data_IF_044478031014
#
_entry.id   IF_044478031014
#
_cell.length_a   1.000
_cell.length_b   1.000
_cell.length_c   1.000
_cell.angle_alpha   90.00
_cell.angle_beta   90.00
_cell.angle_gamma   90.00
#
_symmetry.space_group_name_H-M   'P 1'
#
loop_
_entity.id
_entity.type
_entity.pdbx_description
1 polymer ?
#
# COMPACT_ATOMS: atom_id res chain seq x y z
N UNK A 1 12.84 28.37 8.92
CA UNK A 1 11.46 27.75 9.25
C UNK A 1 11.63 26.59 7.92
N UNK A 2 11.42 25.57 8.26
CA UNK A 2 10.78 24.72 7.26
C UNK A 2 9.60 24.39 6.88
N UNK A 3 8.30 24.14 6.61
CA UNK A 3 7.28 23.54 6.59
C UNK A 3 7.18 22.06 7.65
N UNK A 4 8.00 21.59 7.70
CA UNK A 4 8.58 20.28 8.19
C UNK A 4 8.93 20.44 9.78
N UNK A 5 9.48 21.64 9.98
CA UNK A 5 9.96 22.00 11.51
C UNK A 5 9.20 21.22 12.72
N UNK A 6 7.99 21.00 12.80
CA UNK A 6 7.26 20.18 13.54
C UNK A 6 7.37 18.91 14.03
N UNK A 7 8.02 18.07 12.79
CA UNK A 7 8.07 16.67 12.84
C UNK A 7 9.46 16.30 13.57
N UNK A 8 9.85 17.01 14.09
CA UNK A 8 11.40 16.34 15.25
C UNK A 8 11.18 15.14 15.90
N UNK A 9 9.95 15.08 16.60
CA UNK A 9 10.17 13.95 17.36
C UNK A 9 10.25 12.49 16.25
N UNK A 10 9.80 12.61 14.88
CA UNK A 10 9.85 11.85 13.82
C UNK A 10 12.20 10.89 14.14
N UNK A 11 12.84 11.48 14.48
CA UNK A 11 13.87 11.43 14.85
C UNK A 11 14.72 11.99 13.74
N UNK A 12 16.72 12.08 13.76
CA UNK A 12 17.38 12.43 12.62
C UNK A 12 17.07 11.67 11.62
N UNK A 13 17.81 13.01 10.74
CA UNK A 13 17.58 12.86 9.24
C UNK A 13 15.93 11.93 8.95
N UNK A 14 14.79 12.35 9.29
CA UNK A 14 13.65 11.57 8.70
C UNK A 14 13.31 12.49 8.12
N UNK A 15 13.49 13.72 7.67
CA UNK A 15 13.14 14.74 6.56
C UNK A 15 14.01 13.83 5.21
N UNK A 16 15.52 13.94 5.36
CA UNK A 16 15.92 13.25 4.14
C UNK A 16 15.82 11.94 3.80
N UNK A 17 15.20 11.00 4.62
CA UNK A 17 14.79 9.47 4.36
C UNK A 17 13.10 10.02 3.85
N UNK A 18 12.47 10.74 4.30
CA UNK A 18 11.17 11.12 3.71
C UNK A 18 10.96 11.33 2.23
N UNK A 19 11.91 12.61 1.62
CA UNK A 19 12.64 12.70 1.32
C UNK A 19 12.82 12.16 -0.07
N UNK A 20 13.12 10.95 0.19
CA UNK A 20 14.34 9.80 -0.38
C UNK A 20 13.62 8.80 -0.98
N UNK A 21 12.45 8.40 -0.55
CA UNK A 21 11.57 7.21 -0.14
C UNK A 21 10.83 7.35 -1.20
N UNK A 22 10.43 6.05 -2.23
CA UNK A 22 9.14 5.88 -3.52
C UNK A 22 8.26 5.41 -2.55
N UNK A 23 7.22 5.96 -2.47
CA UNK A 23 5.88 5.66 -2.69
C UNK A 23 4.89 4.84 -3.59
N UNK A 24 4.86 3.40 -3.92
CA UNK A 24 3.62 3.05 -4.97
C UNK A 24 2.01 3.06 -4.01
N UNK A 25 1.21 3.63 -4.68
CA UNK A 25 -0.03 3.72 -4.78
C UNK A 25 -0.99 3.08 -5.88
N UNK A 26 -1.82 1.91 -5.78
CA UNK A 26 -2.43 0.88 -6.17
C UNK A 26 -4.08 1.62 -5.67
N UNK A 27 -4.46 1.75 -6.90
CA UNK A 27 -6.24 2.38 -6.88
C UNK A 27 -5.95 3.74 -5.46
N UNK A 28 -6.99 4.82 -5.96
CA UNK A 28 -6.39 5.85 -5.61
C UNK A 28 -8.59 6.43 -5.14
N UNK A 29 -9.41 5.21 -4.79
CA UNK A 29 -10.47 5.43 -3.96
C UNK A 29 -10.40 6.24 -2.83
N UNK A 30 -11.16 5.98 -1.81
CA UNK A 30 -11.71 6.81 -0.38
C UNK A 30 -10.21 6.66 0.30
N UNK A 31 -9.77 5.04 0.49
CA UNK A 31 -8.43 5.33 1.47
C UNK A 31 -7.53 5.84 1.45
N UNK A 32 -6.94 5.09 -0.23
CA UNK A 32 -5.74 5.97 -0.26
C UNK A 32 -5.65 6.90 -0.80
N UNK A 33 -6.67 7.75 -1.60
CA UNK A 33 -6.79 9.29 -1.46
C UNK A 33 -6.13 9.95 -0.02
N UNK A 34 -6.41 9.29 0.88
CA UNK A 34 -6.25 9.93 1.98
C UNK A 34 -4.79 10.14 2.18
N UNK A 35 -4.39 8.63 2.30
CA UNK A 35 -2.57 7.98 2.51
C UNK A 35 -2.07 9.05 1.62
N UNK A 36 -2.21 9.26 -0.03
CA UNK A 36 -1.82 10.60 -0.62
C UNK A 36 -1.42 11.91 -0.23
N UNK A 37 -2.58 12.30 0.60
CA UNK A 37 -2.66 13.77 0.89
C UNK A 37 -1.58 13.26 2.43
N UNK A 38 -1.93 12.59 3.42
CA UNK A 38 -1.16 12.74 4.46
C UNK A 38 0.40 12.50 4.28
N UNK A 39 0.50 11.56 3.38
CA UNK A 39 2.02 11.44 2.58
C UNK A 39 2.39 12.65 2.50
N UNK A 40 2.37 13.22 1.21
CA UNK A 40 2.47 14.90 0.84
C UNK A 40 2.72 15.66 1.66
N UNK A 41 1.53 15.50 2.85
CA UNK A 41 2.12 16.35 4.13
C UNK A 41 3.04 16.49 5.22
N UNK A 42 3.47 14.55 4.95
CA UNK A 42 4.94 14.14 5.65
C UNK A 42 6.17 14.41 5.24
N UNK A 43 6.38 15.04 4.22
CA UNK A 43 6.97 15.53 3.02
C UNK A 43 7.89 14.21 2.07
N UNK A 44 7.04 13.10 2.37
CA UNK A 44 7.03 12.15 1.07
C UNK A 44 8.00 12.80 -0.62
N UNK A 45 8.98 12.77 -0.65
CA UNK A 45 9.27 13.18 -2.23
C UNK A 45 9.24 12.07 -3.17
N UNK A 46 8.76 10.96 -3.39
CA UNK A 46 8.37 10.07 -4.36
C UNK A 46 7.35 8.84 -4.40
N UNK A 47 6.44 9.75 -5.58
CA UNK A 47 5.32 8.89 -5.62
C UNK A 47 4.87 8.04 -7.58
N UNK A 48 4.48 6.49 -6.87
CA UNK A 48 3.92 6.05 -8.30
C UNK A 48 2.66 5.84 -7.78
N UNK A 49 1.31 6.26 -9.20
CA UNK A 49 0.15 5.97 -8.52
C UNK A 49 -0.35 5.02 -10.14
N UNK A 50 -1.11 4.22 -9.40
CA UNK A 50 -1.85 3.36 -10.60
C UNK A 50 -3.38 3.37 -10.22
N UNK A 51 -4.33 3.94 -11.26
CA UNK A 51 -5.95 3.50 -11.31
C UNK A 51 -5.95 4.07 -12.56
N UNK A 52 -7.18 3.20 -12.99
CA UNK A 52 -7.41 3.42 -14.53
C UNK A 52 -9.17 4.38 -14.48
N UNK A 53 -9.31 4.65 -13.43
CA UNK A 53 -10.41 4.75 -13.15
C UNK A 53 -10.92 6.45 -13.41
N UNK A 54 -11.54 6.88 -13.59
CA UNK A 54 -12.33 8.62 -13.66
C UNK A 54 -12.65 8.48 -12.38
N UNK A 55 -13.04 9.89 -11.49
CA UNK A 55 -14.28 9.92 -10.96
C UNK A 55 -15.34 10.08 -11.57
N UNK A 56 -15.99 9.24 -10.46
CA UNK A 56 -17.76 9.87 -10.22
C UNK A 56 -18.26 10.43 -9.33
N UNK A 57 -19.95 10.62 -9.23
CA UNK A 57 -20.48 11.53 -8.86
C UNK A 57 -20.50 10.60 -7.23
N UNK A 58 -20.51 9.31 -7.14
CA UNK A 58 -20.30 8.61 -6.02
C UNK A 58 -19.10 8.57 -5.21
N UNK A 59 -17.89 8.98 -6.13
CA UNK A 59 -16.89 9.55 -5.16
C UNK A 59 -16.55 10.45 -4.14
N UNK A 60 -17.20 11.55 -4.28
CA UNK A 60 -17.38 12.71 -3.99
C UNK A 60 -17.46 12.76 -2.41
N UNK A 61 -18.02 11.55 -2.33
CA UNK A 61 -18.35 11.71 -0.78
C UNK A 61 -16.83 11.38 0.37
N UNK A 62 -15.86 10.67 -0.50
CA UNK A 62 -14.64 10.46 0.07
C UNK A 62 -13.51 10.06 -0.70
N UNK A 63 -13.62 10.62 -1.98
CA UNK A 63 -12.16 10.98 -2.65
C UNK A 63 -11.95 12.13 -2.37
N UNK A 64 -10.38 12.11 -1.79
CA UNK A 64 -9.75 13.27 -1.55
C UNK A 64 -9.08 14.30 -2.01
N UNK A 65 -9.43 15.61 -2.53
CA UNK A 65 -9.02 16.11 -3.74
C UNK A 65 -10.00 16.28 -4.64
N UNK A 66 -11.21 15.52 -5.16
CA UNK A 66 -12.26 15.32 -6.00
C UNK A 66 -13.35 16.41 -5.58
N UNK A 67 -13.80 17.41 -6.23
CA UNK A 67 -14.39 17.94 -6.96
C UNK A 67 -16.00 17.92 -8.01
N UNK A 68 -16.72 18.61 -7.70
CA UNK A 68 -17.82 18.54 -8.90
C UNK A 68 -17.39 18.86 -9.97
N UNK A 69 -16.81 19.99 -10.13
CA UNK A 69 -15.61 19.73 -11.34
C UNK A 69 -14.54 18.81 -11.79
N UNK A 70 -14.41 18.33 -10.89
CA UNK A 70 -13.71 16.83 -11.63
C UNK A 70 -14.49 15.81 -12.04
N UNK A 71 -15.75 15.92 -11.70
CA UNK A 71 -16.96 14.93 -12.24
C UNK A 71 -17.24 15.43 -13.45
N UNK A 72 -17.44 16.54 -13.50
CA UNK A 72 -18.06 17.12 -14.93
C UNK A 72 -17.17 17.22 -16.03
N UNK A 73 -15.82 17.00 -15.58
CA UNK A 73 -14.42 16.87 -16.89
C UNK A 73 -13.62 15.60 -16.81
N UNK A 74 -14.66 14.79 -16.15
CA UNK A 74 -14.31 12.89 -15.78
C UNK A 74 -13.14 12.81 -15.79
N UNK A 75 -12.30 13.79 -14.99
CA UNK A 75 -10.96 13.54 -15.09
C UNK A 75 -10.66 12.28 -14.12
N UNK A 76 -9.40 11.64 -14.51
CA UNK A 76 -8.77 10.68 -14.15
C UNK A 76 -8.38 10.61 -12.58
N UNK A 77 -8.70 10.01 -11.75
CA UNK A 77 -7.90 9.76 -10.31
C UNK A 77 -6.68 9.85 -10.23
N UNK A 78 -5.73 9.84 -10.65
CA UNK A 78 -4.17 9.51 -10.57
C UNK A 78 -3.96 11.45 -11.08
N UNK A 79 -4.88 11.83 -11.97
CA UNK A 79 -4.38 13.17 -12.27
C UNK A 79 -4.99 14.15 -10.87
N UNK A 80 -6.11 13.90 -10.75
CA UNK A 80 -6.60 14.66 -9.08
C UNK A 80 -5.30 14.54 -8.01
N UNK A 81 -4.92 13.33 -8.01
CA UNK A 81 -4.25 12.91 -6.81
C UNK A 81 -2.95 13.54 -6.99
N UNK A 82 -2.52 13.39 -8.25
CA UNK A 82 -0.98 14.23 -9.07
C UNK A 82 -0.97 15.74 -8.35
N UNK A 83 -2.32 16.03 -8.53
CA UNK A 83 -2.35 17.78 -8.63
C UNK A 83 -2.40 17.93 -7.07
N UNK A 84 -3.31 17.51 -5.93
CA UNK A 84 -3.12 17.48 -4.83
C UNK A 84 -1.87 17.43 -4.31
N UNK A 85 -1.28 15.96 -4.31
CA UNK A 85 -0.09 16.36 -3.57
C UNK A 85 1.11 16.92 -4.43
N UNK A 86 1.21 17.54 -5.43
CA UNK A 86 1.90 18.76 -5.89
C UNK A 86 1.46 20.07 -4.88
N UNK A 87 0.35 20.25 -4.82
CA UNK A 87 -0.30 21.59 -4.28
C UNK A 87 0.21 21.94 -2.96
N UNK A 88 0.21 20.27 -2.16
CA UNK A 88 1.12 20.51 -0.86
C UNK A 88 2.35 20.17 -0.30
N UNK A 89 2.87 19.62 -1.12
CA UNK A 89 4.15 19.39 -1.52
C UNK A 89 5.07 19.35 -2.91
N UNK A 90 5.33 20.81 -3.42
CA UNK A 90 5.68 21.02 -4.91
C UNK A 90 7.00 20.67 -5.74
N UNK A 91 8.20 19.87 -4.32
CA UNK A 91 9.01 19.40 -4.69
C UNK A 91 9.14 17.57 -5.18
N UNK A 92 7.66 17.19 -4.79
CA UNK A 92 7.35 15.73 -4.93
C UNK A 92 7.60 15.27 -6.42
N UNK A 93 8.42 14.38 -6.62
CA UNK A 93 8.29 13.50 -7.95
C UNK A 93 6.90 13.03 -7.82
N UNK A 94 6.07 12.91 -9.13
CA UNK A 94 4.77 11.92 -8.92
C UNK A 94 4.43 11.62 -10.12
N UNK A 95 5.05 10.42 -10.30
CA UNK A 95 4.49 9.17 -11.82
C UNK A 95 3.26 9.14 -11.72
N UNK A 96 2.49 8.50 -12.87
CA UNK A 96 0.93 8.59 -12.74
C UNK A 96 0.89 7.39 -14.22
N UNK A 97 0.25 6.45 -14.09
CA UNK A 97 0.02 5.98 -14.34
C UNK A 97 -1.79 5.16 -14.61
N UNK A 98 -2.37 5.75 -15.68
CA UNK A 98 -3.90 5.96 -16.14
C UNK A 98 -4.14 4.42 -16.43
N UNK A 99 -4.07 3.33 -15.76
CA UNK A 99 -4.28 1.66 -16.55
C UNK A 99 -4.26 0.88 -15.16
N UNK A 100 -4.80 -0.08 -15.29
CA UNK A 100 -4.25 -1.05 -14.06
C UNK A 100 -3.03 -1.22 -14.03
N UNK A 101 -2.53 -1.43 -12.48
CA UNK A 101 -1.52 -1.59 -11.94
C UNK A 101 -0.33 -2.53 -12.75
N UNK A 102 -0.84 -3.68 -13.21
CA UNK A 102 -0.08 -4.67 -13.09
C UNK A 102 0.78 -4.60 -14.49
N UNK A 103 0.12 -3.66 -15.21
CA UNK A 103 0.57 -2.44 -16.64
C UNK A 103 1.82 -2.02 -16.45
N UNK A 104 1.85 -1.50 -15.16
CA UNK A 104 3.07 -0.48 -14.81
C UNK A 104 3.98 -1.41 -13.62
N UNK A 105 4.11 -2.21 -13.54
CA UNK A 105 5.01 -3.54 -12.69
C UNK A 105 6.17 -3.00 -12.95
N UNK A 106 6.76 -2.59 -14.06
CA UNK A 106 8.29 -2.22 -13.96
C UNK A 106 8.59 -0.59 -13.06
N UNK A 107 7.38 0.20 -12.86
CA UNK A 107 7.76 1.29 -11.94
C UNK A 107 7.46 0.80 -10.74
N UNK A 108 5.85 -0.31 -10.32
CA UNK A 108 6.00 -0.33 -8.57
C UNK A 108 7.47 -1.49 -7.94
N UNK A 109 8.08 -1.83 -8.89
CA UNK A 109 8.91 -2.87 -9.17
C UNK A 109 10.30 -2.05 -8.13
N UNK A 110 10.28 -0.55 -8.27
CA UNK A 110 11.29 0.59 -8.38
C UNK A 110 10.77 1.28 -6.60
N UNK A 111 9.69 0.91 -6.18
CA UNK A 111 9.05 1.50 -5.05
C UNK A 111 9.67 0.64 -3.65
N UNK A 112 9.70 1.82 -2.52
CA UNK A 112 9.90 1.10 -1.58
C UNK A 112 9.32 0.78 -0.21
N UNK A 113 7.54 1.00 -0.67
CA UNK A 113 6.60 0.73 0.00
C UNK A 113 5.62 0.68 -0.84
N UNK A 114 4.95 -0.35 -1.23
CA UNK A 114 3.52 -0.46 -1.92
C UNK A 114 2.43 -0.14 -0.87
N UNK A 115 1.49 0.93 -1.48
CA UNK A 115 0.07 0.61 -0.40
C UNK A 115 -1.06 0.45 -1.28
N UNK A 116 -1.55 -0.66 -1.43
CA UNK A 116 -3.10 -1.67 -1.56
C UNK A 116 -4.65 -0.89 -1.44
N UNK A 117 -5.19 -0.22 -2.11
CA UNK A 117 -6.42 0.49 -1.86
C UNK A 117 -7.52 -0.61 -2.85
N UNK A 118 -7.25 -1.86 -2.87
CA UNK A 118 -8.05 -2.77 -4.58
C UNK A 118 -9.30 -3.35 -3.50
N UNK A 119 -10.36 -3.14 -4.21
CA UNK A 119 -11.53 -3.61 -3.67
C UNK A 119 -11.84 -4.92 -3.81
N UNK A 120 -11.21 -5.91 -4.75
CA UNK A 120 -11.30 -7.22 -4.41
C UNK A 120 -10.34 -7.94 -3.99
N UNK A 121 -10.53 -9.07 -3.92
CA UNK A 121 -9.59 -10.40 -2.92
C UNK A 121 -8.14 -10.65 -4.16
N UNK A 122 -8.91 -10.66 -5.18
CA UNK A 122 -8.06 -11.34 -6.16
C UNK A 122 -6.79 -10.08 -6.46
N UNK A 123 -7.29 -8.88 -6.65
CA UNK A 123 -6.35 -7.93 -6.79
C UNK A 123 -5.27 -7.97 -5.53
N UNK A 124 -6.23 -8.06 -4.42
CA UNK A 124 -4.75 -7.86 -2.94
C UNK A 124 -4.15 -8.79 -3.09
N UNK A 125 -4.37 -10.16 -3.64
CA UNK A 125 -3.61 -11.84 -3.81
C UNK A 125 -2.53 -11.21 -4.65
N UNK A 126 -3.00 -10.84 -5.78
CA UNK A 126 -1.79 -10.46 -6.86
C UNK A 126 -0.72 -9.29 -6.56
N UNK A 127 -1.57 -8.83 -5.94
CA UNK A 127 -0.84 -7.37 -5.31
C UNK A 127 0.71 -7.49 -4.01
N UNK A 128 -0.01 -8.49 -3.13
CA UNK A 128 0.64 -8.89 -2.00
C UNK A 128 1.88 -10.19 -2.87
N UNK A 129 1.96 -11.47 -3.58
CA UNK A 129 2.27 -11.74 -4.49
C UNK A 129 3.56 -11.13 -5.24
N UNK A 130 2.84 -10.42 -5.95
CA UNK A 130 4.26 -8.98 -6.06
C UNK A 130 5.40 -8.37 -5.96
N UNK A 131 4.46 -7.79 -4.80
CA UNK A 131 5.21 -7.45 -3.49
C UNK A 131 6.47 -8.03 -2.75
N UNK A 132 5.73 -9.57 -2.36
CA UNK A 132 6.73 -10.28 -1.97
C UNK A 132 7.89 -11.04 -2.93
N UNK A 133 7.45 -10.96 -4.20
CA UNK A 133 8.55 -11.52 -5.04
C UNK A 133 9.67 -10.27 -5.18
N UNK A 134 9.17 -9.21 -5.07
CA UNK A 134 10.12 -8.32 -4.92
C UNK A 134 10.72 -7.47 -3.83
N UNK A 135 10.74 -8.25 -2.39
CA UNK A 135 10.92 -7.63 -0.92
C UNK A 135 10.38 -6.06 -1.24
N UNK A 136 9.29 -5.95 -1.15
CA UNK A 136 8.80 -4.79 -1.10
C UNK A 136 7.81 -4.93 0.24
N UNK A 137 7.68 -4.27 1.21
CA UNK A 137 6.77 -4.17 2.02
C UNK A 137 5.16 -3.71 1.46
N UNK A 138 4.22 -4.53 1.99
CA UNK A 138 2.91 -4.06 1.52
C UNK A 138 2.22 -3.67 2.76
N UNK A 139 1.39 -2.41 2.66
CA UNK A 139 0.08 -2.15 3.28
C UNK A 139 -1.15 -2.24 2.61
N UNK A 140 -2.02 -3.44 2.87
CA UNK A 140 -2.89 -3.51 2.60
C UNK A 140 -4.03 -2.70 3.42
N UNK A 141 -5.08 -2.25 3.21
CA UNK A 141 -6.53 -1.60 3.27
C UNK A 141 -7.67 -1.79 2.98
N UNK A 142 -8.21 -2.05 3.89
CA UNK A 142 -9.91 -2.36 3.19
C UNK A 142 -10.79 -1.87 4.47
N UNK A 143 -12.22 -1.77 4.45
CA UNK A 143 -13.28 -1.60 4.61
C UNK A 143 -14.36 -2.08 4.61
N UNK A 144 -15.29 -2.60 5.34
CA UNK A 144 -16.64 -3.18 5.34
C UNK A 144 -17.67 -2.94 5.96
N UNK A 145 -19.00 -2.62 5.12
CA UNK A 145 -19.97 -2.07 5.39
C UNK A 145 -21.21 -3.29 5.86
N UNK A 146 -21.70 -3.55 6.61
CA UNK A 146 -22.89 -4.36 6.56
C UNK A 146 -23.73 -4.48 7.35
N UNK A 147 -24.95 -3.90 6.50
CA UNK A 147 -26.66 -3.86 7.41
C UNK A 147 -26.37 -5.27 8.23
N UNK A 148 -26.97 -4.80 9.59
CA UNK A 148 -27.57 -5.83 10.87
C UNK A 148 -28.81 -6.74 9.90
N UNK A 149 -28.56 -7.87 10.31
CA UNK A 149 -30.13 -8.73 10.13
C UNK A 149 -31.13 -8.41 10.73
N UNK A 150 -30.63 -7.93 12.17
CA UNK A 150 -31.47 -7.71 13.33
C UNK A 150 -31.56 -6.07 13.07
N UNK A 151 -32.53 -5.63 13.24
CA UNK A 151 -32.53 -3.95 13.51
C UNK A 151 -31.74 -2.97 12.71
N UNK A 152 -32.20 -1.43 12.51
CA UNK A 152 -31.69 -0.42 11.84
C UNK A 152 -30.10 0.05 11.91
N UNK A 153 -29.59 -0.93 12.23
CA UNK A 153 -28.24 -0.81 12.41
C UNK A 153 -27.29 -0.94 10.85
N UNK A 154 -26.06 -0.60 11.10
CA UNK A 154 -25.03 -0.71 10.49
C UNK A 154 -23.72 -1.06 11.01
N UNK A 155 -22.98 -2.54 10.72
CA UNK A 155 -21.82 -2.86 11.55
C UNK A 155 -20.79 -2.19 10.58
N UNK A 156 -19.85 -1.18 10.91
CA UNK A 156 -18.80 -0.90 10.56
C UNK A 156 -17.28 -1.38 10.91
N UNK A 157 -16.16 -2.07 9.79
CA UNK A 157 -15.28 -2.78 10.02
C UNK A 157 -14.42 -2.52 8.96
N UNK A 158 -13.15 -2.21 9.57
CA UNK A 158 -11.81 -1.87 8.91
C UNK A 158 -10.37 -2.80 9.52
N UNK A 159 -9.61 -3.04 8.16
CA UNK A 159 -8.23 -3.00 8.55
C UNK A 159 -7.35 -2.53 7.94
N UNK A 160 -6.50 -2.54 8.60
CA UNK A 160 -5.49 -2.39 8.07
C UNK A 160 -4.01 -3.34 8.46
N UNK A 161 -3.45 -3.77 7.00
CA UNK A 161 -2.40 -4.80 7.39
C UNK A 161 -0.67 -4.82 6.61
N UNK A 162 -0.21 -4.84 7.07
CA UNK A 162 1.39 -4.75 6.65
C UNK A 162 2.25 -6.22 6.74
N UNK A 163 1.95 -6.56 5.06
CA UNK A 163 2.40 -7.45 4.86
C UNK A 163 3.78 -7.59 4.31
N UNK A 164 4.68 -8.20 5.05
CA UNK A 164 6.16 -7.56 4.47
C UNK A 164 7.14 -9.34 4.28
N UNK A 165 8.11 -9.42 3.65
CA UNK A 165 9.12 -10.82 3.90
C UNK A 165 9.55 -11.02 4.99
N UNK A 166 9.43 -12.02 5.31
CA UNK A 166 9.90 -12.91 6.61
C UNK A 166 8.53 -12.36 7.13
N UNK A 167 7.56 -12.08 7.17
CA UNK A 167 6.39 -12.34 8.16
C UNK A 167 4.82 -12.81 7.65
N UNK A 168 3.84 -12.74 8.30
CA UNK A 168 3.14 -13.39 7.87
C UNK A 168 2.01 -12.70 6.12
N UNK A 169 1.57 -13.16 5.53
CA UNK A 169 0.77 -12.74 4.53
C UNK A 169 -0.52 -12.58 4.19
N UNK A 170 -1.14 -11.67 3.53
CA UNK A 170 -2.79 -12.13 3.28
C UNK A 170 -3.30 -13.00 3.48
N UNK A 171 -2.66 -14.03 3.20
CA UNK A 171 -2.83 -15.79 3.14
C UNK A 171 -2.63 -15.95 4.19
N UNK A 172 -1.64 -15.92 4.86
CA UNK A 172 -1.51 -16.49 6.40
C UNK A 172 -2.48 -16.05 7.34
N UNK A 173 -2.95 -14.83 7.20
CA UNK A 173 -3.68 -13.97 7.95
C UNK A 173 -4.95 -14.13 7.33
N UNK A 174 -5.37 -15.20 6.93
CA UNK A 174 -6.47 -15.31 6.11
C UNK A 174 -7.39 -14.61 5.48
N UNK A 175 -7.04 -13.22 5.01
CA UNK A 175 -8.24 -12.40 4.18
C UNK A 175 -8.17 -12.57 2.84
N UNK A 176 -6.50 -13.44 2.52
CA UNK A 176 -7.45 -14.25 1.25
C UNK A 176 -7.20 -15.37 1.45
N UNK A 177 -8.28 -16.63 1.09
CA UNK A 177 -8.31 -18.07 0.88
C UNK A 177 -9.42 -18.40 -0.43
N UNK A 178 -8.53 -19.46 -0.75
CA UNK A 178 -9.24 -19.94 -1.54
C UNK A 178 -10.79 -19.85 -1.95
N UNK A 179 -11.50 -20.31 -0.94
CA UNK A 179 -12.56 -20.45 -0.83
C UNK A 179 -13.04 -18.54 -0.79
N UNK A 180 -12.85 -17.40 -0.16
CA UNK A 180 -12.90 -16.40 -0.40
C UNK A 180 -13.07 -15.94 -1.94
N UNK A 181 -11.58 -16.24 -2.70
CA UNK A 181 -11.53 -15.72 -4.13
C UNK A 181 -12.57 -16.76 -4.84
N UNK A 182 -13.05 -17.91 -4.60
CA UNK A 182 -14.02 -18.46 -5.18
C UNK A 182 -15.49 -18.03 -4.89
N UNK A 183 -15.88 -17.37 -3.79
CA UNK A 183 -17.12 -16.74 -3.41
C UNK A 183 -17.04 -15.37 -4.41
N UNK A 184 -16.07 -14.86 -4.38
CA UNK A 184 -16.06 -13.53 -5.04
C UNK A 184 -15.95 -13.23 -6.72
N UNK A 185 -15.58 -15.00 -6.81
CA UNK A 185 -15.85 -15.28 -8.59
C UNK A 185 -16.99 -15.56 -8.82
N UNK A 186 -18.19 -16.57 -7.87
CA UNK A 186 -19.23 -16.35 -7.90
C UNK A 186 -20.06 -15.45 -7.70
N UNK A 187 -19.73 -14.21 -7.09
CA UNK A 187 -20.33 -12.95 -6.83
C UNK A 187 -20.07 -11.95 -8.36
N UNK A 188 -19.60 -12.53 -9.28
CA UNK A 188 -19.13 -11.38 -10.37
C UNK A 188 -20.46 -11.26 -11.44
N UNK A 189 -20.45 -10.09 -11.16
CA UNK A 189 -21.86 -9.33 -12.00
C UNK A 189 -22.59 -8.89 -10.94
N UNK A 190 -22.86 -9.35 -9.43
CA UNK A 190 -23.93 -9.17 -8.67
C UNK A 190 -23.35 -8.14 -7.55
N UNK A 191 -21.88 -7.29 -7.67
CA UNK A 191 -21.78 -6.66 -6.85
C UNK A 191 -22.60 -5.84 -6.40
N UNK A 192 -23.26 -5.29 -5.98
CA UNK A 192 -23.72 -3.89 -5.04
C UNK A 192 -22.36 -2.47 -4.65
N UNK A 193 -22.94 -1.24 -4.85
CA UNK A 193 -22.35 -0.54 -4.38
C UNK A 193 -21.62 -0.90 -2.54
N UNK A 194 -20.49 -0.85 -2.68
CA UNK A 194 -20.17 -1.53 -1.33
C UNK A 194 -20.13 0.32 -0.50
N UNK A 195 -21.08 0.61 0.45
CA UNK A 195 -21.59 1.89 1.21
C UNK A 195 -20.00 2.14 1.67
N UNK A 196 -19.24 3.45 1.69
CA UNK A 196 -18.34 3.97 2.30
C UNK A 196 -18.11 5.26 2.23
N UNK A 197 -17.83 6.01 3.33
CA UNK A 197 -17.74 7.19 3.84
C UNK A 197 -16.29 7.40 4.54
N UNK A 198 -16.39 9.23 4.13
CA UNK A 198 -14.53 9.71 4.14
C UNK A 198 -14.21 9.49 5.66
N UNK A 199 -14.34 9.64 6.53
CA UNK A 199 -14.39 9.74 7.96
C UNK A 199 -13.65 8.16 8.14
N UNK A 200 -14.41 7.65 8.05
CA UNK A 200 -13.87 5.58 8.13
C UNK A 200 -12.39 5.66 7.22
N UNK A 201 -12.74 6.01 6.02
CA UNK A 201 -11.15 6.19 5.42
C UNK A 201 -10.11 6.87 5.61
N UNK A 202 -10.34 7.55 6.28
CA UNK A 202 -9.50 9.06 7.10
C UNK A 202 -8.75 7.60 8.24
N UNK A 203 -9.70 7.52 9.20
CA UNK A 203 -8.77 6.53 10.01
C UNK A 203 -7.58 5.37 9.19
N UNK A 204 -8.22 4.59 8.79
CA UNK A 204 -7.78 3.65 8.24
C UNK A 204 -6.34 4.10 7.52
N UNK A 205 -6.61 5.19 6.67
CA UNK A 205 -5.44 5.93 6.08
C UNK A 205 -4.73 6.33 6.56
N UNK A 206 -4.75 6.85 8.18
CA UNK A 206 -3.78 7.49 8.48
C UNK A 206 -3.11 6.35 9.69
N UNK A 207 -3.78 5.19 10.04
CA UNK A 207 -3.20 3.94 10.37
C UNK A 207 -2.15 3.31 9.21
N UNK A 208 -2.22 3.54 8.23
CA UNK A 208 -1.70 3.08 7.33
C UNK A 208 -0.25 3.75 7.01
N UNK A 209 -0.85 5.43 7.26
CA UNK A 209 0.33 6.56 7.02
C UNK A 209 1.55 6.24 8.20
N UNK A 210 0.74 5.92 9.66
CA UNK A 210 1.89 5.29 10.63
C UNK A 210 2.70 4.63 10.64
N UNK A 211 2.05 3.20 10.46
CA UNK A 211 3.07 2.14 9.70
C UNK A 211 4.18 2.36 8.43
N UNK A 212 3.87 3.26 7.69
CA UNK A 212 4.86 3.90 6.15
C UNK A 212 5.99 4.25 7.18
N UNK A 213 5.52 5.59 8.02
CA UNK A 213 6.38 6.39 8.28
C UNK A 213 7.41 5.67 9.94
N UNK A 214 6.75 4.32 10.06
CA UNK A 214 7.47 3.48 11.25
C UNK A 214 8.25 2.32 10.35
N UNK A 215 8.05 2.47 9.71
CA UNK A 215 9.53 1.31 8.05
C UNK A 215 10.26 2.50 8.01
N UNK A 216 10.06 3.82 8.17
CA UNK A 216 11.45 4.73 7.38
C UNK A 216 11.80 5.77 8.17
N UNK A 217 11.34 5.73 9.21
CA UNK A 217 11.95 6.73 10.65
C UNK A 217 11.79 6.06 11.88
N UNK A 218 13.07 6.78 12.58
CA UNK A 218 13.39 5.44 13.86
C UNK A 218 12.63 6.00 14.85
N UNK A 219 11.54 6.96 14.98
CA UNK A 219 10.28 7.76 15.92
C UNK A 219 9.89 6.74 16.59
N UNK A 220 9.56 5.41 16.37
CA UNK A 220 9.09 4.03 17.48
C UNK A 220 10.47 3.27 17.04
N UNK A 221 10.79 2.84 18.65
CA UNK A 221 12.21 1.65 18.33
C UNK A 221 11.78 0.49 18.19
N UNK A 222 10.23 0.33 18.10
CA UNK A 222 9.22 -0.91 17.90
C UNK A 222 9.86 -1.54 16.90
N UNK A 223 10.53 -2.61 15.85
CA UNK A 223 10.58 -3.31 14.79
C UNK A 223 9.36 -3.59 15.12
N UNK A 224 8.79 -3.49 13.65
CA UNK A 224 7.45 -3.63 13.23
C UNK A 224 8.04 -5.37 12.03
N UNK A 225 8.14 -6.34 12.27
CA UNK A 225 7.90 -7.24 11.58
C UNK A 225 6.57 -7.26 10.51
N UNK A 226 5.44 -7.23 10.97
CA UNK A 226 4.48 -7.07 10.47
C UNK A 226 3.28 -6.66 11.06
N UNK A 227 2.19 -6.15 10.71
CA UNK A 227 1.25 -6.26 11.60
C UNK A 227 -0.13 -6.31 11.21
N UNK A 228 -1.54 -6.30 12.03
CA UNK A 228 -2.77 -6.38 11.23
C UNK A 228 -3.84 -5.97 12.39
N UNK A 229 -4.30 -4.59 12.18
CA UNK A 229 -4.89 -3.41 12.74
C UNK A 229 -6.39 -3.72 12.37
N UNK A 230 -6.94 -4.01 13.25
CA UNK A 230 -8.44 -3.92 13.05
C UNK A 230 -9.42 -2.93 13.89
N UNK A 231 -9.88 -2.40 13.11
CA UNK A 231 -10.78 -1.14 13.35
C UNK A 231 -12.53 -1.37 13.31
N UNK A 232 -12.78 -0.80 14.82
CA UNK A 232 -14.67 -0.99 15.20
C UNK A 232 -15.19 0.04 14.78
N UNK A 233 -15.55 0.50 13.90
CA UNK A 233 -16.13 1.72 13.82
C UNK A 233 -17.41 2.29 14.48
N UNK A 234 -17.86 1.69 14.85
CA UNK A 234 -19.28 1.71 16.06
C UNK A 234 -18.93 2.10 17.17
N UNK A 235 -17.41 1.39 17.38
CA UNK A 235 -17.21 1.86 18.54
C UNK A 235 -15.86 2.89 19.02
N UNK A 236 -15.31 2.83 17.62
CA UNK A 236 -14.38 3.60 17.58
C UNK A 236 -13.03 2.74 18.11
N UNK A 237 -12.67 1.75 18.00
CA UNK A 237 -12.08 1.23 18.69
C UNK A 237 -10.72 0.43 17.47
N UNK A 238 -9.86 0.93 17.91
CA UNK A 238 -8.58 -0.11 17.15
C UNK A 238 -7.88 -1.11 17.70
N UNK A 239 -7.76 -2.34 17.40
CA UNK A 239 -7.28 -3.41 18.23
C UNK A 239 -6.28 -3.96 17.25
N UNK A 240 -4.98 -4.81 17.41
CA UNK A 240 -4.27 -5.43 17.07
C UNK A 240 -4.87 -6.89 17.07
N UNK A 241 -5.06 -7.54 15.17
CA UNK A 241 -6.12 -8.79 15.18
C UNK A 241 -5.44 -9.91 15.94
N UNK A 242 -6.51 -10.84 16.74
CA UNK A 242 -6.38 -11.58 17.19
C UNK A 242 -5.05 -13.13 16.10
N UNK A 243 -5.62 -12.83 15.58
CA UNK A 243 -4.82 -14.09 14.25
C UNK A 243 -3.05 -13.66 14.16
N UNK A 244 -3.16 -12.26 14.31
CA UNK A 244 -1.51 -11.47 13.85
C UNK A 244 -1.04 -11.88 15.41
N UNK A 245 -1.50 -11.78 16.64
CA UNK A 245 -1.01 -11.47 18.02
C UNK A 245 -0.85 -13.28 18.29
N UNK A 246 -1.32 -14.13 17.50
CA UNK A 246 -0.87 -15.58 17.92
C UNK A 246 0.23 -16.29 16.46
N UNK A 247 0.46 -15.41 15.91
CA UNK A 247 1.01 -15.56 14.47
C UNK A 247 2.72 -15.81 15.40
N UNK A 248 3.14 -16.81 15.25
CA UNK A 248 4.35 -17.45 15.33
C UNK A 248 5.39 -18.35 14.32
N UNK A 249 4.57 -18.74 13.34
CA UNK A 249 5.22 -19.23 12.31
C UNK A 249 5.73 -18.46 10.92
N UNK A 250 6.69 -19.06 10.14
CA UNK A 250 7.13 -18.90 9.06
C UNK A 250 5.77 -18.77 8.14
N UNK A 251 6.00 -17.80 7.14
CA UNK A 251 4.95 -17.72 5.79
C UNK A 251 5.29 -18.76 4.98
N UNK A 252 4.62 -20.16 5.10
CA UNK A 252 4.60 -21.14 3.89
C UNK A 252 3.96 -20.85 2.52
N UNK A 253 3.64 -19.78 2.00
CA UNK A 253 3.34 -19.07 0.84
C UNK A 253 4.54 -18.57 0.34
N UNK A 254 5.23 -17.88 0.90
CA UNK A 254 6.22 -17.04 0.37
C UNK A 254 7.68 -17.40 1.73
N UNK A 255 8.07 -18.37 1.31
CA UNK A 255 9.65 -18.76 1.98
C UNK A 255 10.51 -18.13 1.67
N UNK A 256 11.22 -17.46 2.15
CA UNK A 256 12.73 -16.57 1.88
C UNK A 256 13.38 -17.42 0.84
N UNK A 257 13.73 -18.71 1.07
CA UNK A 257 14.35 -19.60 0.60
C UNK A 257 14.26 -20.11 -1.12
N UNK A 258 12.97 -19.79 -1.06
CA UNK A 258 12.05 -19.53 -2.45
C UNK A 258 12.36 -18.11 -3.29
N UNK A 259 12.65 -17.00 -2.75
CA UNK A 259 12.71 -16.13 -3.07
C UNK A 259 14.45 -16.03 -4.01
N UNK A 260 13.72 -15.88 -5.50
CA UNK A 260 15.08 -15.84 -6.65
C UNK A 260 15.52 -14.22 -6.64
N UNK A 261 16.35 -14.30 -7.60
CA UNK A 261 17.03 -12.25 -7.71
C UNK A 261 15.90 -11.89 -7.84
N UNK A 262 15.62 -10.84 -6.44
CA UNK A 262 14.06 -9.47 -7.20
C UNK A 262 14.71 -8.77 -8.41
N UNK A 263 16.05 -8.25 -8.31
CA UNK A 263 16.24 -8.20 -9.72
C UNK A 263 16.13 -8.93 -10.85
N UNK A 264 16.10 -10.34 -11.10
CA UNK A 264 16.45 -11.15 -12.14
C UNK A 264 15.75 -10.14 -13.16
N UNK A 265 15.50 -10.22 -13.98
CA UNK A 265 14.71 -9.66 -15.41
C UNK A 265 15.31 -10.46 -16.69
N UNK A 266 14.23 -11.05 -17.19
CA UNK A 266 14.93 -12.13 -18.46
C UNK A 266 15.65 -11.11 -19.78
N UNK A 267 14.44 -9.89 -19.96
CA UNK A 267 14.65 -8.81 -20.59
C UNK A 267 15.84 -8.11 -20.44
N UNK A 268 16.59 -8.23 -19.73
CA UNK A 268 18.08 -7.58 -19.34
C UNK A 268 19.26 -8.85 -19.89
N UNK A 269 18.97 -9.64 -19.99
CA UNK A 269 19.59 -10.79 -20.25
C UNK A 269 19.17 -11.46 -22.21
N UNK A 270 18.21 -11.21 -22.49
CA UNK A 270 17.74 -10.55 -24.13
C UNK A 270 18.27 -9.37 -24.96
N UNK A 271 18.13 -7.88 -23.72
CA UNK A 271 18.87 -6.93 -24.14
C UNK A 271 20.57 -6.93 -23.87
N UNK A 272 20.94 -8.06 -23.50
CA UNK A 272 22.88 -7.88 -24.62
C UNK A 272 22.04 -7.63 -26.15
N UNK A 273 21.58 -7.62 -26.84
CA UNK A 273 21.08 -7.32 -27.96
C UNK A 273 21.05 -5.99 -27.75
N UNK A 274 20.35 -4.79 -27.24
CA UNK A 274 20.51 -3.29 -26.95
C UNK A 274 20.00 -3.15 -25.63
N UNK A 275 21.37 -1.99 -25.11
CA UNK A 275 21.43 -1.58 -24.06
C UNK A 275 20.52 -0.34 -23.33
N UNK A 276 20.20 -0.59 -22.16
CA UNK A 276 19.71 0.69 -21.10
C UNK A 276 20.21 0.35 -19.80
N UNK A 277 20.99 1.07 -19.22
CA UNK A 277 21.02 1.64 -17.76
C UNK A 277 20.42 1.47 -16.97
N UNK A 278 20.42 0.86 -15.64
CA UNK A 278 19.27 0.37 -14.76
C UNK A 278 20.13 0.55 -13.17
N UNK A 279 19.80 1.44 -12.38
CA UNK A 279 20.32 1.32 -10.95
C UNK A 279 19.41 0.80 -10.11
N UNK A 280 19.64 0.00 -9.55
CA UNK A 280 18.65 -0.53 -8.21
C UNK A 280 18.50 0.43 -6.82
N UNK A 281 17.28 0.03 -6.09
CA UNK A 281 16.72 0.30 -4.75
C UNK A 281 17.64 0.50 -3.76
N UNK A 282 17.76 1.25 -2.52
CA UNK A 282 18.78 1.09 -1.69
C UNK A 282 18.38 -0.31 -0.99
N UNK A 283 17.08 -0.52 -0.33
CA UNK A 283 17.04 -1.91 0.01
C UNK A 283 17.76 -3.46 -0.44
N UNK A 284 17.58 -2.97 -2.30
CA UNK A 284 18.43 -4.10 -2.95
C UNK A 284 19.60 -4.14 -2.18
N UNK A 285 20.54 -3.12 -1.97
CA UNK A 285 21.73 -3.07 -1.53
C UNK A 285 22.05 -3.44 0.00
N UNK A 286 21.06 -3.52 0.77
CA UNK A 286 21.23 -3.64 1.62
C UNK A 286 21.01 -5.31 2.29
N UNK A 287 20.01 -5.59 1.57
CA UNK A 287 19.83 -7.23 1.37
C UNK A 287 20.77 -8.46 0.35
N UNK A 288 20.91 -7.30 -0.19
CA UNK A 288 21.94 -8.26 -1.06
C UNK A 288 23.60 -8.25 -0.31
N UNK A 289 23.92 -7.73 0.81
CA UNK A 289 24.96 -7.54 1.43
C UNK A 289 24.83 -8.61 2.47
N UNK A 290 23.08 -8.68 3.00
CA UNK A 290 22.76 -9.60 4.24
C UNK A 290 23.01 -10.93 3.14
N UNK A 291 22.40 -11.15 2.78
CA UNK A 291 22.39 -12.86 2.04
C UNK A 291 23.79 -12.76 1.57
N UNK A 292 24.99 -12.40 1.09
CA UNK A 292 26.01 -13.08 1.09
C UNK A 292 26.56 -13.30 2.17
N UNK A 293 26.39 -12.69 2.94
CA UNK A 293 26.72 -13.04 4.77
C UNK A 293 26.23 -14.11 4.92
N UNK A 294 25.10 -14.28 4.70
CA UNK A 294 23.99 -15.78 5.34
C UNK A 294 24.89 -17.00 4.57
N UNK A 295 24.93 -16.22 3.06
CA UNK A 295 25.38 -17.65 2.37
C UNK A 295 27.28 -18.23 2.44
N UNK A 296 27.49 -17.46 3.04
CA UNK A 296 29.00 -17.22 3.23
C UNK A 296 29.48 -17.78 4.65
N UNK A 297 28.39 -17.72 5.28
CA UNK A 297 28.28 -18.86 6.86
C UNK A 297 27.85 -19.87 7.10
N UNK A 298 27.55 -20.40 5.82
CA UNK A 298 27.08 -21.20 5.76
C UNK A 298 27.87 -22.63 4.60
N UNK A 299 29.32 -22.23 4.77
CA UNK A 299 30.26 -23.46 4.25
C UNK A 299 31.09 -23.63 5.17
#
# INVERSE_FOLDING_TARGET
MNWLDRQSFLGPHSEGRLAEVTIGLVGLGGGNSHVAQQLAHLGIGNFVLADGDRISLTNLNRLIGGTWWNVLKRTAKVEIMRRMIKAINPRAHVEIHRKQWQLAGDAFKRCDIIVGGLDNLRGKDELDAFCRRFLIPYLDQGMDVHKLQTGDGHLVAGQVVLSQPGSPCLRCLGIVSEAALAEEAGRYGAAGGRPQVVWSNGVLASLAVGLVVQLVTPWNRRDKAGAYLSFDANTGLITEAERFRRWSASCPHYPLTAVGDPGFDIRKFTDRITTSDHRPSRWRRLLSTVLRKLVAVGR
#
